data_IF_681811872486
#
_entry.id   IF_681811872486
#
_cell.length_a   1.000
_cell.length_b   1.000
_cell.length_c   1.000
_cell.angle_alpha   90.00
_cell.angle_beta   90.00
_cell.angle_gamma   90.00
#
_symmetry.space_group_name_H-M   'P 1'
#
loop_
_entity.id
_entity.type
_entity.pdbx_description
1 polymer ?
#
# COMPACT_ATOMS: atom_id res chain seq x y z
N UNK A 1 -7.21 -28.22 5.44
CA UNK A 1 -7.26 -26.16 5.42
C UNK A 1 -6.42 -25.39 6.43
N UNK A 2 -5.49 -24.71 6.32
CA UNK A 2 -5.21 -24.73 7.70
C UNK A 2 -5.43 -22.52 7.81
N UNK A 3 -5.95 -22.54 9.46
CA UNK A 3 -6.39 -21.30 9.63
C UNK A 3 -5.08 -20.75 9.62
N UNK A 4 -4.56 -19.52 9.67
CA UNK A 4 -3.47 -18.64 9.88
C UNK A 4 -3.85 -16.95 10.88
N UNK A 5 -3.81 -17.10 11.92
CA UNK A 5 -4.10 -15.71 13.12
C UNK A 5 -2.62 -14.56 12.32
N UNK A 6 -3.40 -13.52 12.76
CA UNK A 6 -2.20 -12.17 12.88
C UNK A 6 -1.26 -12.55 14.27
N UNK A 7 -1.28 -13.04 14.80
CA UNK A 7 -0.28 -13.81 16.03
C UNK A 7 0.80 -14.81 15.40
N UNK A 8 0.34 -15.53 14.84
CA UNK A 8 0.96 -16.26 14.04
C UNK A 8 2.02 -15.55 12.85
N UNK A 9 1.17 -14.74 12.40
CA UNK A 9 2.40 -13.69 10.84
C UNK A 9 3.38 -13.18 11.81
N UNK A 10 2.27 -12.53 12.90
CA UNK A 10 3.48 -11.94 13.64
C UNK A 10 4.98 -12.14 14.34
N UNK A 11 4.65 -13.68 14.65
CA UNK A 11 5.84 -14.55 15.35
C UNK A 11 6.92 -15.03 14.29
N UNK A 12 6.37 -15.19 12.94
CA UNK A 12 7.52 -14.60 11.73
C UNK A 12 8.56 -13.84 11.40
N UNK A 13 8.58 -13.01 12.66
CA UNK A 13 9.59 -11.66 12.37
C UNK A 13 9.87 -11.37 11.43
N UNK A 14 8.85 -11.05 10.00
CA UNK A 14 9.13 -10.19 8.93
C UNK A 14 9.54 -9.59 9.08
N UNK A 15 10.35 -8.71 8.59
CA UNK A 15 11.36 -7.19 8.55
C UNK A 15 10.34 -6.51 7.49
N UNK A 16 10.29 -5.42 8.21
CA UNK A 16 9.60 -4.47 7.15
C UNK A 16 10.16 -4.44 5.55
N UNK A 17 11.72 -4.29 5.72
CA UNK A 17 12.56 -4.17 4.74
C UNK A 17 12.58 -5.64 3.67
N UNK A 18 12.10 -6.88 4.15
CA UNK A 18 11.44 -7.85 3.72
C UNK A 18 10.58 -7.59 2.94
N UNK A 19 9.02 -6.72 3.75
CA UNK A 19 7.78 -6.38 2.75
C UNK A 19 7.90 -5.73 1.80
N UNK A 20 8.80 -4.82 1.58
CA UNK A 20 9.56 -3.77 0.70
C UNK A 20 10.17 -4.79 -0.73
N UNK A 21 10.85 -5.63 -0.37
CA UNK A 21 11.36 -6.51 -1.04
C UNK A 21 10.40 -7.69 -2.06
N UNK A 22 9.37 -8.03 -1.26
CA UNK A 22 8.20 -8.60 -1.91
C UNK A 22 7.38 -7.92 -2.58
N UNK A 23 7.02 -6.82 -2.23
CA UNK A 23 6.23 -5.87 -3.49
C UNK A 23 7.10 -5.82 -4.38
N UNK A 24 8.27 -5.54 -4.55
CA UNK A 24 8.88 -5.38 -5.93
C UNK A 24 8.67 -7.05 -6.51
N UNK A 25 9.26 -7.70 -5.33
CA UNK A 25 8.87 -9.35 -6.61
C UNK A 25 7.36 -9.48 -7.05
N UNK A 26 6.34 -9.14 -6.28
CA UNK A 26 4.94 -8.78 -6.50
C UNK A 26 5.10 -8.49 -7.92
N UNK A 27 5.25 -7.23 -8.02
CA UNK A 27 5.63 -6.00 -9.23
C UNK A 27 6.27 -7.09 -10.51
N UNK A 28 7.07 -7.76 -10.43
CA UNK A 28 7.90 -8.38 -11.81
C UNK A 28 6.67 -9.36 -11.39
N UNK A 29 5.63 -9.60 -11.54
CA UNK A 29 4.67 -11.49 -11.89
C UNK A 29 3.41 -10.14 -12.65
N UNK A 30 3.21 -9.04 -12.12
CA UNK A 30 2.09 -8.40 -12.70
C UNK A 30 1.72 -8.54 -14.53
N UNK A 31 2.65 -8.53 -14.90
CA UNK A 31 2.52 -9.14 -16.28
C UNK A 31 1.85 -10.16 -16.94
N UNK A 32 1.97 -11.31 -16.17
CA UNK A 32 1.50 -12.68 -16.17
C UNK A 32 1.09 -13.17 -14.95
N UNK A 33 0.23 -12.40 -14.11
CA UNK A 33 -0.40 -12.98 -12.69
C UNK A 33 -2.05 -12.31 -14.05
N UNK A 34 -3.11 -12.73 -13.77
CA UNK A 34 -4.45 -12.85 -13.66
C UNK A 34 -5.20 -11.62 -12.29
N UNK A 35 -5.24 -10.21 -12.69
CA UNK A 35 -5.42 -9.28 -11.96
C UNK A 35 -6.59 -8.61 -12.28
N UNK A 36 -8.00 -8.88 -11.95
CA UNK A 36 -8.94 -7.73 -12.39
C UNK A 36 -9.18 -6.98 -11.25
N UNK A 37 -9.41 -5.96 -11.61
CA UNK A 37 -10.33 -4.94 -10.61
C UNK A 37 -10.77 -5.28 -9.72
N UNK A 38 -10.41 -4.77 -8.50
CA UNK A 38 -10.86 -4.95 -6.92
C UNK A 38 -12.44 -4.56 -7.55
N UNK A 39 -13.50 -5.35 -6.60
CA UNK A 39 -14.63 -5.08 -6.51
C UNK A 39 -15.19 -4.69 -5.20
N UNK A 40 -16.11 -3.43 -5.53
CA UNK A 40 -16.24 -2.28 -4.33
C UNK A 40 -17.79 -2.48 -4.11
N UNK A 41 -18.34 -3.12 -2.59
CA UNK A 41 -19.65 -2.62 -2.79
C UNK A 41 -19.70 -2.19 -1.40
N UNK A 42 -20.86 -0.84 -1.26
CA UNK A 42 -21.13 0.03 -0.26
C UNK A 42 -22.19 -0.21 0.31
N UNK A 43 -22.59 -0.85 1.54
CA UNK A 43 -23.77 -0.99 2.48
C UNK A 43 -24.20 0.35 2.91
N UNK A 44 -23.42 1.37 3.61
CA UNK A 44 -23.96 2.52 3.81
C UNK A 44 -22.82 3.56 4.13
N UNK A 45 -23.55 4.75 3.32
CA UNK A 45 -22.33 6.00 3.83
C UNK A 45 -20.75 5.82 2.96
N UNK A 46 -19.85 5.85 3.36
CA UNK A 46 -18.65 5.74 2.92
C UNK A 46 -18.35 3.76 3.67
N UNK A 47 -18.93 3.49 4.38
CA UNK A 47 -18.63 1.71 4.62
C UNK A 47 -18.48 1.14 2.95
N UNK A 48 -17.49 0.01 3.34
CA UNK A 48 -16.98 -0.41 1.81
C UNK A 48 -16.79 -2.34 2.41
N UNK A 49 -16.81 -3.07 1.33
CA UNK A 49 -16.65 -4.38 1.16
C UNK A 49 -15.42 -4.39 0.00
N UNK A 50 -14.59 -4.66 -0.25
CA UNK A 50 -13.65 -4.83 -0.96
C UNK A 50 -13.22 -6.19 -1.67
N UNK A 51 -13.80 -7.12 -2.53
CA UNK A 51 -12.97 -8.08 -3.06
C UNK A 51 -11.95 -8.14 -4.09
N UNK A 52 -10.53 -8.27 -3.76
CA UNK A 52 -9.48 -8.43 -4.29
C UNK A 52 -8.76 -9.94 -4.75
N UNK A 53 -9.55 -10.62 -6.24
CA UNK A 53 -9.06 -11.88 -6.33
C UNK A 53 -7.75 -11.54 -7.36
N UNK A 54 -6.41 -12.27 -6.96
CA UNK A 54 -5.46 -12.33 -7.88
C UNK A 54 -4.79 -14.28 -8.08
N UNK A 55 -4.67 -14.42 -9.09
CA UNK A 55 -4.35 -15.58 -9.77
C UNK A 55 -2.77 -15.65 -9.95
N UNK A 56 -1.72 -16.00 -9.15
CA UNK A 56 -0.22 -16.23 -9.45
C UNK A 56 -0.13 -17.11 -10.39
N UNK A 57 1.13 -16.79 -11.44
CA UNK A 57 1.63 -17.59 -12.71
C UNK A 57 2.29 -18.57 -12.29
N UNK A 58 2.47 -19.66 -12.74
CA UNK A 58 3.55 -20.81 -12.25
C UNK A 58 5.19 -19.34 -12.45
N UNK A 59 5.89 -20.26 -11.23
CA UNK A 59 5.81 -21.72 -10.39
C UNK A 59 4.83 -21.54 -9.19
N UNK A 60 4.38 -20.01 -9.05
CA UNK A 60 3.79 -19.92 -7.44
C UNK A 60 2.49 -20.60 -7.53
N UNK A 61 1.63 -21.07 -8.78
CA UNK A 61 0.18 -21.59 -8.62
C UNK A 61 -0.86 -21.63 -7.29
N UNK A 62 -0.78 -20.00 -7.26
CA UNK A 62 -1.69 -19.92 -5.74
C UNK A 62 -2.95 -18.86 -6.43
N UNK A 63 -4.06 -19.14 -6.37
CA UNK A 63 -5.26 -17.89 -6.26
C UNK A 63 -5.18 -17.83 -4.92
N UNK A 64 -5.89 -16.50 -4.83
CA UNK A 64 -6.26 -16.11 -3.77
C UNK A 64 -7.11 -14.78 -3.90
N UNK A 65 -8.23 -14.87 -3.03
CA UNK A 65 -9.12 -13.53 -3.00
C UNK A 65 -8.75 -13.13 -1.49
N UNK A 66 -8.13 -11.70 -1.39
CA UNK A 66 -8.64 -11.35 0.15
C UNK A 66 -9.72 -10.37 -0.19
N UNK A 67 -10.35 -10.29 0.99
CA UNK A 67 -11.82 -9.14 1.74
C UNK A 67 -11.37 -8.51 2.01
N UNK A 68 -11.40 -6.85 2.13
CA UNK A 68 -10.89 -5.72 2.76
C UNK A 68 -12.58 -4.85 3.26
N UNK A 69 -12.86 -4.69 4.28
CA UNK A 69 -14.00 -3.58 4.75
C UNK A 69 -13.42 -2.96 5.74
N UNK A 70 -14.38 -1.68 5.66
CA UNK A 70 -14.38 -0.88 6.42
C UNK A 70 -15.53 -0.61 6.68
N UNK A 71 -15.78 -0.94 8.21
CA UNK A 71 -16.85 -0.51 8.89
C UNK A 71 -17.14 0.78 9.86
N UNK A 72 -17.66 1.69 10.01
CA UNK A 72 -17.90 3.02 11.12
C UNK A 72 -18.46 2.25 11.91
N UNK A 73 -17.61 2.67 12.92
CA UNK A 73 -17.98 2.42 14.62
C UNK A 73 -17.76 0.73 14.82
N UNK A 74 -17.19 0.39 13.80
CA UNK A 74 -16.33 -1.08 14.40
C UNK A 74 -14.89 -0.95 14.98
N UNK A 75 -14.67 -1.89 15.60
CA UNK A 75 -13.42 -1.69 15.85
C UNK A 75 -12.58 -3.02 16.29
N UNK A 76 -11.74 -3.20 15.21
CA UNK A 76 -11.11 -1.77 14.26
C UNK A 76 -11.91 -2.05 13.51
N UNK A 77 -11.86 -0.62 13.02
CA UNK A 77 -12.55 0.05 11.81
C UNK A 77 -12.54 -0.77 10.31
N UNK A 78 -10.97 -1.07 9.75
CA UNK A 78 -10.73 -1.55 9.13
C UNK A 78 -10.35 -2.90 9.52
N UNK A 79 -11.02 -4.19 8.47
CA UNK A 79 -10.26 -5.65 8.65
C UNK A 79 -10.71 -6.65 7.37
N UNK A 80 -9.33 -7.36 7.63
CA UNK A 80 -9.37 -7.69 6.00
C UNK A 80 -9.08 -9.46 6.53
N UNK A 81 -9.49 -10.35 5.72
CA UNK A 81 -9.41 -11.49 5.39
C UNK A 81 -8.92 -12.23 3.92
N UNK A 82 -8.47 -13.37 3.64
CA UNK A 82 -7.87 -13.78 2.69
C UNK A 82 -7.91 -15.37 2.57
N UNK A 83 -8.71 -16.01 1.19
CA UNK A 83 -8.46 -17.48 1.18
C UNK A 83 -7.54 -17.54 0.12
N UNK A 84 -6.74 -18.88 0.16
CA UNK A 84 -5.68 -19.19 -0.36
C UNK A 84 -5.77 -20.42 -0.95
N UNK A 85 -6.06 -20.44 -2.39
CA UNK A 85 -6.02 -21.74 -3.14
C UNK A 85 -4.68 -22.48 -3.89
N UNK A 86 -4.51 -23.91 -3.92
CA UNK A 86 -3.89 -24.29 -4.97
C UNK A 86 -4.50 -23.86 -6.32
N UNK A 87 -3.94 -23.68 -6.98
CA UNK A 87 -4.89 -23.40 -8.59
C UNK A 87 -5.00 -24.03 -9.53
N UNK A 88 -3.77 -25.40 -9.23
CA UNK A 88 -4.05 -26.49 -10.17
C UNK A 88 -4.87 -27.49 -9.69
N UNK A 89 -5.18 -27.50 -8.31
CA UNK A 89 -6.39 -28.47 -7.80
C UNK A 89 -7.60 -28.03 -7.28
N UNK A 90 -7.67 -26.62 -7.06
CA UNK A 90 -8.37 -26.00 -6.64
C UNK A 90 -9.02 -26.32 -5.21
N UNK A 91 -7.88 -27.07 -4.14
CA UNK A 91 -7.89 -27.23 -2.92
C UNK A 91 -7.95 -25.57 -2.32
N UNK A 92 -8.76 -25.27 -0.98
CA UNK A 92 -8.55 -24.33 -0.07
C UNK A 92 -7.30 -24.37 0.57
N UNK A 93 -6.10 -24.10 0.70
CA UNK A 93 -4.91 -24.13 1.08
C UNK A 93 -5.44 -23.49 2.73
N UNK A 94 -5.70 -22.33 3.02
CA UNK A 94 -5.83 -21.59 4.04
C UNK A 94 -6.78 -20.30 4.21
N UNK A 95 -7.10 -20.05 4.97
CA UNK A 95 -7.32 -19.00 5.25
C UNK A 95 -6.51 -18.16 6.53
N UNK A 96 -6.60 -16.52 5.93
CA UNK A 96 -5.69 -15.92 7.06
C UNK A 96 -6.15 -14.75 7.15
N UNK A 97 -6.52 -14.17 8.80
CA UNK A 97 -6.40 -12.83 8.75
C UNK A 97 -5.17 -11.84 8.22
N UNK A 98 -5.65 -11.11 7.55
CA UNK A 98 -5.27 -9.86 6.81
C UNK A 98 -4.94 -9.34 6.70
N UNK A 99 -5.17 -8.42 8.39
CA UNK A 99 -5.04 -7.10 8.64
C UNK A 99 -3.63 -6.89 9.13
N UNK A 100 -2.69 -7.84 9.45
CA UNK A 100 -1.41 -7.46 8.85
C UNK A 100 -0.90 -7.04 7.36
N UNK A 101 -1.32 -8.29 6.52
CA UNK A 101 -1.04 -8.12 5.25
C UNK A 101 -1.28 -7.13 4.68
N UNK A 102 -2.53 -6.64 5.00
CA UNK A 102 -3.22 -5.72 4.10
C UNK A 102 -2.42 -4.13 4.76
N UNK A 103 -1.99 -3.91 6.27
CA UNK A 103 -0.86 -2.93 6.61
C UNK A 103 0.30 -2.71 5.82
N UNK A 104 0.92 -3.46 5.88
CA UNK A 104 2.49 -4.16 5.50
C UNK A 104 2.45 -3.97 4.46
N UNK A 105 1.66 -4.32 3.21
CA UNK A 105 1.95 -4.46 1.79
C UNK A 105 1.94 -2.99 1.37
N UNK A 106 0.79 -2.05 2.22
CA UNK A 106 0.48 -0.84 1.64
C UNK A 106 1.46 -0.17 1.95
N UNK A 107 2.49 -0.09 3.20
CA UNK A 107 3.34 0.63 3.80
C UNK A 107 4.41 0.26 2.80
N UNK A 108 4.85 -1.00 2.43
CA UNK A 108 6.08 -1.54 1.54
C UNK A 108 5.39 -0.89 0.07
N UNK A 109 4.28 -0.48 -0.66
CA UNK A 109 4.04 -0.31 -1.78
C UNK A 109 4.80 1.60 -1.80
N UNK A 110 3.72 2.19 -0.61
CA UNK A 110 4.59 3.27 -0.88
C UNK A 110 6.05 3.80 -0.55
N UNK A 111 6.41 3.09 0.21
CA UNK A 111 7.92 3.20 0.70
C UNK A 111 8.45 2.95 -0.59
N UNK A 112 8.39 1.80 -2.11
CA UNK A 112 8.71 1.46 -3.04
C UNK A 112 8.95 2.66 -3.94
N UNK A 113 7.45 3.10 -3.90
CA UNK A 113 6.96 4.54 -4.77
C UNK A 113 8.10 5.49 -4.37
N UNK A 114 8.87 6.03 -2.89
CA UNK A 114 9.02 6.55 -2.29
C UNK A 114 10.78 6.11 -2.74
N UNK A 115 11.28 5.26 -2.86
CA UNK A 115 12.53 5.05 -3.19
C UNK A 115 12.60 5.18 -4.76
N UNK A 116 11.40 4.64 -5.31
CA UNK A 116 11.49 5.07 -7.27
C UNK A 116 11.48 6.52 -7.45
N UNK A 117 11.06 7.51 -7.07
CA UNK A 117 10.22 8.69 -7.33
C UNK A 117 10.67 9.38 -6.91
N UNK A 118 11.62 9.59 -5.39
CA UNK A 118 11.80 10.87 -5.16
C UNK A 118 13.26 11.44 -5.57
N UNK A 119 13.73 12.29 -5.44
CA UNK A 119 14.26 13.30 -6.01
C UNK A 119 16.31 13.00 -5.17
N UNK A 120 17.18 13.20 -5.72
CA UNK A 120 18.40 12.58 -5.41
C UNK A 120 18.77 13.08 -3.57
N UNK A 121 18.36 14.65 -3.70
CA UNK A 121 18.61 15.64 -2.63
C UNK A 121 17.14 15.38 -1.45
N UNK A 122 16.21 14.76 -1.45
CA UNK A 122 14.59 15.04 -0.72
C UNK A 122 15.81 14.45 0.37
N UNK A 123 15.13 14.86 1.80
CA UNK A 123 15.64 14.84 2.64
C UNK A 123 14.48 14.85 3.76
N UNK A 124 13.42 15.75 3.47
CA UNK A 124 12.31 15.84 4.69
C UNK A 124 10.59 15.41 4.10
N UNK A 125 10.37 14.55 5.01
CA UNK A 125 9.19 13.71 4.65
C UNK A 125 7.96 13.94 5.35
N UNK A 126 6.79 14.48 4.58
CA UNK A 126 5.71 15.20 5.15
C UNK A 126 4.65 14.21 4.88
N UNK A 127 3.86 13.68 6.32
CA UNK A 127 3.09 12.11 6.54
C UNK A 127 1.88 13.08 7.48
N UNK A 128 0.91 12.50 6.21
CA UNK A 128 -0.50 13.00 6.59
C UNK A 128 -1.36 11.72 6.86
N UNK A 129 -1.97 11.74 8.20
CA UNK A 129 -2.88 10.26 8.27
C UNK A 129 -1.63 9.10 9.07
N UNK A 130 -1.70 9.27 10.51
CA UNK A 130 -0.88 8.49 11.46
C UNK A 130 -1.46 7.02 12.27
N UNK A 131 -2.03 6.86 11.34
CA UNK A 131 -3.06 5.16 11.31
C UNK A 131 -1.95 4.30 11.11
N UNK A 132 -2.31 2.95 10.97
CA UNK A 132 -1.72 1.72 10.63
C UNK A 132 -1.19 2.06 9.69
N UNK A 133 -1.36 2.49 8.23
CA UNK A 133 -0.88 2.65 6.94
C UNK A 133 0.42 3.59 6.80
N UNK A 134 0.18 4.40 7.56
CA UNK A 134 1.27 5.60 7.90
C UNK A 134 2.51 5.12 8.55
N UNK A 135 2.30 4.44 9.61
CA UNK A 135 3.27 3.83 10.26
C UNK A 135 3.56 2.51 9.59
N UNK A 136 2.98 1.65 9.11
CA UNK A 136 3.69 0.82 8.11
C UNK A 136 5.00 1.23 6.97
N UNK A 137 4.19 2.34 6.09
CA UNK A 137 5.21 3.24 5.44
C UNK A 137 6.55 3.65 6.34
N UNK A 138 6.55 4.22 7.54
CA UNK A 138 7.42 4.57 8.38
C UNK A 138 8.43 3.58 8.68
N UNK A 139 7.71 2.83 8.87
CA UNK A 139 8.82 1.38 9.52
C UNK A 139 9.19 0.74 8.45
N UNK A 140 8.54 0.33 7.24
CA UNK A 140 8.84 0.21 6.04
C UNK A 140 10.64 1.15 5.12
N UNK A 141 10.00 2.31 5.09
CA UNK A 141 11.22 3.74 5.00
C UNK A 141 12.51 3.57 5.74
N UNK A 142 12.13 2.89 7.19
CA UNK A 142 13.10 3.33 7.89
C UNK A 142 14.24 2.17 8.03
N UNK A 143 13.73 1.15 8.14
CA UNK A 143 14.44 -0.39 7.74
C UNK A 143 14.62 -0.83 6.79
N UNK A 144 14.60 -0.13 5.91
CA UNK A 144 14.91 -0.49 4.38
C UNK A 144 16.06 0.25 3.73
N UNK A 145 16.38 1.60 4.81
CA UNK A 145 17.28 2.94 4.65
C UNK A 145 17.82 3.03 6.04
N UNK A 146 18.50 1.52 6.93
CA UNK A 146 19.12 2.17 7.89
C UNK A 146 20.35 3.06 8.17
N UNK A 147 20.65 3.16 6.92
CA UNK A 147 22.38 4.28 6.67
C UNK A 147 21.53 6.13 6.45
N UNK A 148 20.08 6.26 6.47
CA UNK A 148 19.79 7.87 5.53
C UNK A 148 18.94 7.98 6.95
N UNK A 149 19.26 9.06 7.10
CA UNK A 149 18.48 10.17 8.09
C UNK A 149 17.69 11.17 7.24
N UNK A 150 16.33 10.74 7.75
CA UNK A 150 15.01 11.38 7.53
C UNK A 150 14.11 12.44 8.47
N UNK A 151 14.16 13.62 7.89
CA UNK A 151 13.34 14.47 8.67
C UNK A 151 12.15 14.36 8.24
N UNK A 152 11.08 14.28 9.20
CA UNK A 152 9.83 14.16 9.14
C UNK A 152 9.30 14.83 10.08
N UNK A 153 7.91 15.44 9.41
CA UNK A 153 6.89 16.21 9.64
C UNK A 153 5.95 15.52 9.67
N UNK A 154 5.27 16.00 10.96
CA UNK A 154 3.53 15.00 11.08
C UNK A 154 2.85 16.08 10.74
N UNK A 155 1.44 15.60 10.46
CA UNK A 155 0.35 16.77 10.74
C UNK A 155 -0.43 16.04 12.13
N UNK A 156 -0.17 17.11 12.84
CA UNK A 156 -1.41 16.87 13.54
C UNK A 156 -2.89 16.21 13.50
N UNK A 157 -3.21 15.39 14.23
CA UNK A 157 -4.10 15.34 14.01
C UNK A 157 -4.69 14.71 15.44
N UNK A 158 -5.28 15.59 16.49
CA UNK A 158 -5.38 15.25 18.10
C UNK A 158 -4.30 14.26 18.61
N UNK A 159 -3.86 13.25 19.11
CA UNK A 159 -2.70 13.11 19.79
C UNK A 159 -1.87 12.03 19.21
N UNK A 160 -2.42 11.92 17.72
CA UNK A 160 -1.53 10.90 16.99
C UNK A 160 -0.42 10.95 16.58
N UNK A 161 0.12 12.25 16.31
CA UNK A 161 1.27 12.81 15.97
C UNK A 161 2.46 12.63 17.19
N UNK A 162 2.11 12.38 18.46
CA UNK A 162 2.65 12.30 19.62
C UNK A 162 3.19 10.76 19.86
N UNK A 163 1.51 10.48 19.60
CA UNK A 163 2.21 8.67 19.66
C UNK A 163 2.37 7.89 18.93
N UNK A 164 2.48 8.90 17.68
CA UNK A 164 3.13 8.41 16.21
C UNK A 164 4.87 8.47 16.77
N UNK A 165 5.27 9.53 17.52
CA UNK A 165 7.26 10.06 17.63
C UNK A 165 7.29 8.67 18.89
N UNK A 166 6.58 8.11 19.73
CA UNK A 166 7.00 7.45 20.79
C UNK A 166 7.28 6.05 20.26
N UNK A 167 6.28 5.84 19.18
CA UNK A 167 6.81 4.52 18.70
C UNK A 167 7.76 4.20 17.88
N UNK A 168 8.53 5.04 17.25
CA UNK A 168 9.22 5.46 16.64
C UNK A 168 10.41 5.69 17.19
N UNK A 169 10.93 5.78 18.72
CA UNK A 169 11.85 6.53 19.53
C UNK A 169 13.38 5.74 19.62
N UNK A 170 13.39 4.47 19.21
CA UNK A 170 14.26 3.48 18.92
C UNK A 170 15.11 3.91 17.66
N UNK A 171 14.71 4.43 16.56
CA UNK A 171 14.96 4.67 15.51
C UNK A 171 16.04 5.93 15.42
N UNK A 172 17.56 5.64 15.21
CA UNK A 172 18.09 6.75 14.80
C UNK A 172 18.38 7.24 14.04
N UNK A 173 17.96 7.03 12.92
CA UNK A 173 18.04 7.80 11.38
C UNK A 173 16.87 8.13 11.07
N UNK A 174 15.91 9.16 12.04
CA UNK A 174 14.90 9.44 11.97
C UNK A 174 14.69 10.29 12.85
N UNK A 175 14.46 11.68 12.23
CA UNK A 175 13.91 13.43 13.15
C UNK A 175 12.64 13.91 12.93
N UNK A 176 11.65 13.76 14.08
CA UNK A 176 10.33 13.95 14.25
C UNK A 176 10.11 15.61 14.24
N UNK A 177 8.89 16.55 13.64
CA UNK A 177 8.50 17.92 13.96
C UNK A 177 6.85 17.93 13.40
N UNK A 178 6.34 18.20 13.88
CA UNK A 178 4.91 18.38 13.85
C UNK A 178 4.43 20.06 13.73
N UNK A 179 3.35 19.94 12.25
CA UNK A 179 3.11 21.04 12.21
C UNK A 179 0.81 20.83 12.30
N UNK A 180 0.60 22.06 12.48
CA UNK A 180 -0.95 22.00 12.15
C UNK A 180 -1.97 22.19 10.76
N UNK A 181 -0.91 23.00 9.80
CA UNK A 181 -1.47 23.39 8.85
C UNK A 181 -0.46 22.25 7.45
N UNK A 182 -1.78 21.55 6.43
CA UNK A 182 -1.23 20.69 5.51
C UNK A 182 -0.60 21.58 4.51
N UNK A 183 -1.05 22.85 4.40
CA UNK A 183 -0.13 23.29 3.70
C UNK A 183 1.63 24.34 4.23
N UNK A 184 1.42 24.35 4.97
CA UNK A 184 2.96 24.52 5.63
C UNK A 184 3.54 23.22 5.54
N UNK A 185 3.02 21.64 5.88
CA UNK A 185 3.88 20.54 5.56
C UNK A 185 4.47 20.44 3.92
N UNK A 186 3.37 20.62 3.30
CA UNK A 186 3.42 20.61 1.70
C UNK A 186 4.64 21.57 0.89
N UNK A 187 4.83 23.35 1.59
CA UNK A 187 5.82 23.82 1.32
C UNK A 187 6.80 23.25 1.95
N UNK A 188 7.34 22.73 3.49
CA UNK A 188 8.49 22.76 3.98
C UNK A 188 9.06 20.96 3.34
N UNK A 189 8.09 19.88 2.77
CA UNK A 189 8.13 18.51 2.15
C UNK A 189 8.98 18.24 0.39
N UNK A 190 10.13 17.61 0.47
CA UNK A 190 10.22 16.96 -0.57
C UNK A 190 9.75 15.60 -1.00
N UNK A 191 9.21 15.37 -0.08
CA UNK A 191 8.17 13.78 -0.05
C UNK A 191 7.05 14.09 0.96
N UNK A 192 5.49 13.79 0.34
CA UNK A 192 4.55 13.80 0.84
C UNK A 192 3.69 12.83 0.69
N UNK A 193 3.97 12.20 2.21
CA UNK A 193 3.03 10.63 2.19
C UNK A 193 1.34 11.25 2.57
N UNK A 194 0.19 10.99 1.91
CA UNK A 194 -0.95 10.62 2.41
C UNK A 194 -1.54 9.59 2.41
N UNK A 195 -1.81 9.27 4.19
CA UNK A 195 -1.97 8.26 4.49
C UNK A 195 -3.71 8.35 5.06
N UNK A 196 -4.28 9.47 4.77
CA UNK A 196 -5.50 9.59 5.09
C UNK A 196 -6.87 8.86 4.56
N UNK A 197 -7.82 8.70 5.78
CA UNK A 197 -9.02 7.98 5.04
C UNK A 197 -10.14 8.93 4.63
N UNK A 198 -9.75 10.27 4.95
CA UNK A 198 -10.93 11.28 4.44
C UNK A 198 -10.62 12.43 3.96
N UNK A 199 -10.95 13.13 3.13
CA UNK A 199 -10.30 14.30 2.67
C UNK A 199 -12.11 14.95 2.62
N UNK A 200 -12.22 16.77 2.83
CA UNK A 200 -13.92 17.27 2.29
C UNK A 200 -13.16 18.14 0.91
N UNK A 201 -11.68 17.62 0.71
CA UNK A 201 -11.29 18.49 -0.76
C UNK A 201 -10.07 18.20 -0.60
N UNK A 202 -9.44 19.60 -1.52
CA UNK A 202 -8.13 19.62 -1.56
C UNK A 202 -7.36 20.49 -0.19
N UNK A 203 -5.99 18.88 0.01
CA UNK A 203 -5.55 19.63 1.48
C UNK A 203 -4.21 20.56 1.49
N UNK A 204 -4.30 20.55 0.34
CA UNK A 204 -3.49 22.21 -0.19
C UNK A 204 -3.71 22.67 -1.67
N UNK A 205 -4.27 23.67 -1.76
CA UNK A 205 -5.10 24.37 -2.82
C UNK A 205 -4.03 25.17 -4.05
N UNK A 206 -3.47 25.85 -2.80
CA UNK A 206 -1.99 26.18 -3.64
C UNK A 206 -0.84 25.91 -4.30
N UNK A 207 -0.94 25.89 -5.41
CA UNK A 207 -0.22 25.15 -6.27
C UNK A 207 1.35 25.66 -6.36
N UNK A 208 1.43 26.75 -6.13
CA UNK A 208 3.04 27.22 -5.92
C UNK A 208 3.68 26.70 -4.16
N UNK A 209 3.16 26.21 -3.53
CA UNK A 209 3.70 25.17 -2.34
C UNK A 209 4.57 24.37 -2.81
N UNK A 210 4.03 23.43 -3.54
CA UNK A 210 4.80 22.20 -3.85
C UNK A 210 6.23 22.64 -4.36
N UNK A 211 6.74 22.54 -3.85
CA UNK A 211 8.52 22.44 -4.02
C UNK A 211 8.54 22.11 -5.82
N UNK A 212 9.70 22.37 -6.11
CA UNK A 212 10.34 21.81 -7.37
C UNK A 212 11.04 20.59 -6.61
N UNK A 213 10.51 19.41 -7.67
CA UNK A 213 11.59 17.84 -7.30
C UNK A 213 10.53 17.19 -6.36
N UNK A 214 9.56 17.93 -5.77
CA UNK A 214 8.62 16.97 -4.89
C UNK A 214 8.04 16.02 -5.40
N UNK A 215 7.65 14.96 -4.49
CA UNK A 215 6.96 13.46 -4.80
C UNK A 215 6.02 13.81 -3.80
N UNK A 216 4.59 13.73 -4.36
CA UNK A 216 3.44 13.27 -3.52
C UNK A 216 2.68 11.49 -3.44
N UNK A 217 2.92 10.96 -2.42
CA UNK A 217 2.80 9.60 -2.42
C UNK A 217 1.54 9.33 -2.10
N UNK A 218 -0.03 9.61 -2.75
CA UNK A 218 -1.24 9.44 -1.78
C UNK A 218 -1.57 7.77 -1.68
N UNK A 219 -1.76 7.58 -0.51
CA UNK A 219 -2.29 5.94 -0.77
C UNK A 219 -3.68 5.90 -0.29
N UNK A 220 -4.07 7.04 -1.71
CA UNK A 220 -5.71 6.69 -1.37
C UNK A 220 -5.87 7.53 -2.59
N UNK A 221 -7.11 7.88 -3.04
CA UNK A 221 -7.31 8.86 -4.30
C UNK A 221 -8.15 10.42 -3.91
N UNK A 222 -7.64 10.98 -2.70
CA UNK A 222 -8.22 12.24 -2.18
C UNK A 222 -7.31 13.51 -1.71
N UNK A 223 -7.50 14.77 -1.97
CA UNK A 223 -7.00 15.59 -1.50
C UNK A 223 -5.81 16.20 -2.33
N UNK A 224 -5.30 15.51 -3.10
CA UNK A 224 -4.46 15.64 -4.05
C UNK A 224 -4.63 15.91 -5.48
N UNK A 225 -5.80 15.87 -5.77
CA UNK A 225 -6.53 15.77 -7.05
C UNK A 225 -5.83 17.08 -8.19
N UNK A 226 -5.70 18.34 -7.86
CA UNK A 226 -5.14 19.55 -8.15
C UNK A 226 -3.85 19.21 -8.81
N UNK A 227 -2.85 18.04 -7.76
CA UNK A 227 -1.76 17.49 -8.52
C UNK A 227 -1.50 17.14 -9.93
N UNK A 228 -2.85 16.59 -10.52
CA UNK A 228 -3.03 15.64 -11.57
C UNK A 228 -2.36 17.09 -12.30
N UNK A 229 -2.94 17.79 -12.62
CA UNK A 229 -3.18 19.03 -13.86
C UNK A 229 -1.72 19.59 -13.91
N UNK A 230 -0.66 19.94 -12.95
CA UNK A 230 0.34 20.48 -13.00
C UNK A 230 1.95 19.85 -12.62
N UNK A 231 1.60 18.63 -12.08
CA UNK A 231 2.52 17.69 -12.38
C UNK A 231 3.14 17.32 -13.31
N UNK A 232 4.58 16.89 -13.18
CA UNK A 232 5.44 16.53 -14.74
C UNK A 232 5.07 15.29 -15.17
N UNK A 233 4.93 14.62 -14.10
CA UNK A 233 4.86 12.89 -14.20
C UNK A 233 3.82 12.27 -13.47
N UNK A 234 2.84 11.40 -13.38
CA UNK A 234 2.11 11.10 -12.72
C UNK A 234 2.20 9.19 -12.72
N UNK A 235 2.14 8.92 -11.71
CA UNK A 235 2.52 6.81 -12.10
C UNK A 235 1.53 6.12 -11.22
N UNK A 236 0.50 5.53 -10.91
CA UNK A 236 0.16 4.47 -10.59
C UNK A 236 0.58 2.80 -10.71
N UNK A 237 0.21 2.17 -9.12
CA UNK A 237 -0.16 0.56 -8.98
C UNK A 237 -0.60 0.00 -10.48
N UNK A 238 -1.81 0.93 -10.86
CA UNK A 238 -2.44 -0.06 -11.52
C UNK A 238 -3.33 1.20 -12.63
N UNK A 239 -3.14 0.99 -13.83
CA UNK A 239 -3.84 2.05 -14.61
C UNK A 239 -5.62 2.09 -14.49
N UNK A 240 -5.98 0.34 -14.00
CA UNK A 240 -7.58 0.55 -14.03
C UNK A 240 -8.16 0.81 -12.67
N UNK A 241 -7.32 1.63 -11.80
CA UNK A 241 -7.20 2.24 -10.67
C UNK A 241 -8.02 3.52 -11.09
N UNK A 242 -7.16 4.23 -12.33
CA UNK A 242 -6.62 5.54 -11.97
C UNK A 242 -7.50 6.01 -13.42
N UNK A 243 -7.81 4.97 -14.56
CA UNK A 243 -8.25 5.47 -15.98
C UNK A 243 -9.76 6.25 -15.82
N UNK A 244 -10.30 6.20 -14.50
CA UNK A 244 -11.82 6.81 -14.46
C UNK A 244 -11.73 8.47 -13.92
N UNK A 245 -10.20 8.61 -13.20
CA UNK A 245 -10.59 9.83 -12.25
C UNK A 245 -10.65 11.19 -13.26
N UNK A 246 -11.49 12.15 -12.79
CA UNK A 246 -11.92 12.88 -13.51
C UNK A 246 -10.41 13.69 -14.46
N UNK A 247 -9.29 13.83 -13.97
CA UNK A 247 -8.18 14.49 -14.56
C UNK A 247 -7.33 13.78 -15.58
N UNK A 248 -7.59 12.36 -16.39
CA UNK A 248 -6.55 11.19 -16.11
C UNK A 248 -6.45 11.50 -17.52
N UNK A 249 -6.96 12.06 -18.23
CA UNK A 249 -6.62 12.57 -20.07
C UNK A 249 -6.35 13.89 -19.95
N UNK A 250 -5.90 14.56 -18.88
CA UNK A 250 -4.91 15.38 -18.63
C UNK A 250 -3.45 15.59 -17.91
N UNK A 251 -2.63 14.13 -17.53
CA UNK A 251 -1.71 14.16 -17.42
C UNK A 251 -0.64 14.09 -18.20
N UNK A 252 0.54 15.28 -17.84
CA UNK A 252 1.08 15.08 -18.77
C UNK A 252 2.41 14.04 -19.24
N UNK A 253 2.47 13.23 -18.03
CA UNK A 253 2.84 12.06 -18.52
C UNK A 253 2.38 10.85 -17.17
N UNK A 254 2.10 9.79 -18.34
CA UNK A 254 1.57 8.64 -17.28
C UNK A 254 2.08 7.40 -17.58
N UNK A 255 2.91 6.60 -16.73
CA UNK A 255 2.76 4.87 -16.73
C UNK A 255 2.38 4.23 -15.34
N UNK A 256 2.27 2.84 -15.40
CA UNK A 256 2.86 2.10 -14.35
C UNK A 256 4.14 2.18 -13.14
N UNK A 257 3.90 2.22 -11.97
CA UNK A 257 4.85 1.75 -11.55
C UNK A 257 5.95 0.56 -11.75
N UNK A 258 5.59 -0.34 -12.04
CA UNK A 258 6.52 -1.42 -12.44
C UNK A 258 6.85 -1.71 -13.72
N UNK A 259 6.39 -1.00 -14.92
CA UNK A 259 7.16 0.13 -15.99
C UNK A 259 8.71 0.22 -15.68
N UNK A 260 8.45 1.04 -14.73
CA UNK A 260 9.72 2.10 -14.32
C UNK A 260 10.42 0.54 -12.93
N UNK A 261 10.07 0.04 -12.71
CA UNK A 261 11.12 -0.93 -11.72
C UNK A 261 11.33 -1.83 -13.03
N UNK A 262 11.04 -2.40 -13.72
CA UNK A 262 11.16 -3.17 -14.89
C UNK A 262 12.33 -2.42 -15.92
N UNK A 263 12.34 -0.95 -15.64
CA UNK A 263 13.23 -0.63 -16.78
C UNK A 263 12.46 0.01 -18.53
N UNK A 264 11.35 0.11 -18.26
CA UNK A 264 10.66 0.01 -19.56
C UNK A 264 10.06 0.90 -19.86
N UNK A 265 10.02 2.28 -18.84
CA UNK A 265 9.79 3.13 -19.10
C UNK A 265 10.43 4.24 -18.07
N UNK A 266 10.84 5.34 -17.93
CA UNK A 266 11.66 6.13 -16.92
C UNK A 266 10.93 6.89 -16.12
N UNK A 267 11.28 6.98 -14.76
CA UNK A 267 11.11 7.15 -13.80
C UNK A 267 11.47 9.20 -13.61
N UNK A 268 12.06 9.25 -12.09
CA UNK A 268 12.87 10.96 -12.64
C UNK A 268 13.69 10.62 -13.26
N UNK A 269 13.48 11.95 -14.31
CA UNK A 269 14.69 12.41 -14.98
C UNK A 269 15.97 12.89 -14.39
N UNK A 270 15.21 14.49 -14.23
CA UNK A 270 15.55 15.31 -13.56
C UNK A 270 14.79 15.71 -12.03
N UNK A 271 16.10 16.35 -11.32
CA UNK A 271 15.47 16.59 -9.59
C UNK A 271 14.47 17.63 -9.53
N UNK A 272 14.60 18.18 -10.76
CA UNK A 272 13.17 19.30 -10.83
C UNK A 272 12.04 19.18 -11.10
N UNK A 273 11.79 17.90 -11.56
CA UNK A 273 10.72 17.02 -11.44
C UNK A 273 9.37 16.97 -10.76
N UNK A 274 8.37 17.59 -10.50
CA UNK A 274 7.53 17.24 -9.52
C UNK A 274 7.09 16.02 -10.08
N UNK A 275 6.46 14.65 -9.18
CA UNK A 275 5.86 13.61 -9.26
C UNK A 275 4.84 13.14 -8.39
N UNK A 276 3.52 12.30 -8.79
CA UNK A 276 2.63 12.09 -7.88
C UNK A 276 2.29 10.43 -8.41
N UNK A 277 2.23 9.67 -7.28
CA UNK A 277 2.29 7.90 -7.23
C UNK A 277 1.51 7.98 -6.63
N UNK A 278 0.09 7.13 -7.37
CA UNK A 278 -1.05 6.71 -6.98
C UNK A 278 -0.68 5.20 -6.47
N UNK A 279 -0.84 4.74 -4.81
CA UNK A 279 -0.50 3.79 -4.76
C UNK A 279 -1.97 3.49 -3.98
N UNK A 280 -2.92 2.43 -4.74
CA UNK A 280 -4.27 1.88 -4.17
C UNK A 280 -4.79 0.79 -4.08
N UNK A 281 -3.20 -0.24 -4.37
CA UNK A 281 -3.29 -1.38 -3.59
C UNK A 281 -3.75 -2.65 -4.81
N UNK A 282 -3.08 -3.72 -5.05
CA UNK A 282 -3.32 -4.94 -5.59
C UNK A 282 -3.61 -6.36 -4.92
N UNK A 283 -4.66 -6.92 -5.37
CA UNK A 283 -4.82 -8.12 -4.98
C UNK A 283 -3.73 -9.10 -4.96
N UNK A 284 -2.57 -8.50 -5.87
CA UNK A 284 -1.08 -9.09 -5.96
C UNK A 284 -0.09 -9.13 -5.20
N UNK A 285 -0.33 -8.53 -4.72
CA UNK A 285 1.03 -8.49 -3.01
C UNK A 285 0.20 -9.04 -1.83
N UNK A 286 -1.45 -9.08 -2.03
CA UNK A 286 -1.83 -9.54 -0.85
C UNK A 286 -1.58 -10.95 -0.86
N UNK A 287 -1.93 -11.87 -1.75
CA UNK A 287 -1.48 -12.97 -3.03
C UNK A 287 -0.34 -13.63 -2.48
N UNK A 288 1.05 -12.66 -3.16
CA UNK A 288 2.29 -13.12 -3.10
C UNK A 288 2.46 -13.15 -1.19
N UNK A 289 2.36 -12.31 -0.18
CA UNK A 289 2.24 -12.20 0.98
C UNK A 289 1.59 -13.66 1.92
N UNK A 290 0.69 -13.66 1.18
CA UNK A 290 -0.02 -14.92 1.86
C UNK A 290 0.22 -16.58 1.23
N UNK A 291 0.72 -16.76 0.41
CA UNK A 291 1.75 -17.78 0.04
C UNK A 291 2.72 -17.72 0.68
N UNK A 292 3.90 -16.54 0.63
CA UNK A 292 5.17 -16.95 1.57
C UNK A 292 4.94 -17.00 3.00
N UNK A 293 3.93 -16.43 3.53
CA UNK A 293 3.26 -16.65 5.14
C UNK A 293 3.14 -18.08 4.99
N UNK A 294 2.41 -18.74 4.04
CA UNK A 294 1.63 -20.06 4.09
C UNK A 294 2.41 -21.42 4.07
N UNK A 295 3.53 -20.81 3.00
CA UNK A 295 4.96 -21.65 2.80
C UNK A 295 5.49 -21.85 4.22
N UNK A 296 5.65 -20.70 5.10
CA UNK A 296 6.50 -20.59 6.27
C UNK A 296 5.69 -21.51 7.37
N UNK A 297 4.62 -21.34 7.57
CA UNK A 297 3.48 -21.87 8.46
C UNK A 297 3.08 -23.29 8.18
N UNK A 298 2.71 -23.43 6.91
CA UNK A 298 2.15 -25.02 6.59
C UNK A 298 2.05 -26.08 7.13
N UNK A 299 3.45 -26.73 7.56
CA UNK A 299 3.72 -27.34 8.72
C UNK A 299 3.03 -27.34 10.78
N UNK A 300 2.92 -25.59 10.57
CA UNK A 300 3.22 -25.22 11.91
C UNK A 300 1.38 -24.96 12.87
N UNK A 301 0.37 -24.48 11.67
CA UNK A 301 -0.40 -24.08 11.86
C UNK A 301 -1.72 -24.88 11.76
N UNK A 302 -2.98 -24.48 12.44
CA UNK A 302 -4.12 -25.06 12.63
C UNK A 302 -4.59 -25.93 11.44
N UNK A 303 -4.90 -27.07 11.93
CA UNK A 303 -5.99 -27.82 10.62
C UNK A 303 -7.04 -27.61 11.14
N UNK A 304 -8.16 -27.55 10.04
CA UNK A 304 -9.63 -27.63 9.54
C UNK A 304 -9.98 -28.52 8.72
N UNK A 305 -10.14 -29.81 8.96
CA UNK A 305 -10.65 -30.58 8.03
C UNK A 305 -11.72 -30.08 7.22
N UNK A 306 -11.79 -29.65 5.81
CA UNK A 306 -12.98 -29.37 5.29
C UNK A 306 -13.45 -30.83 4.30
N UNK A 307 -14.20 -31.39 5.12
CA UNK A 307 -14.92 -32.74 4.17
C UNK A 307 -15.87 -32.57 3.43
N UNK A 308 -15.12 -33.02 2.38
CA UNK A 308 -16.19 -32.89 0.82
C UNK A 308 -16.25 -34.08 0.25
N UNK A 309 -17.92 -34.57 -0.38
CA UNK A 309 -18.23 -35.32 -1.22
C UNK A 309 -17.80 -35.41 -2.49
N UNK A 310 -17.50 -37.05 -2.88
CA UNK A 310 -16.67 -36.91 -4.41
C UNK A 310 -17.33 -37.72 -5.52
N UNK A 311 -18.93 -37.64 -4.87
CA UNK A 311 -19.58 -38.33 -5.53
C UNK A 311 -20.85 -37.23 -5.94
N UNK A 312 -21.38 -37.73 -7.48
CA UNK A 312 -22.14 -36.32 -8.12
C UNK A 312 -23.35 -36.26 -7.18
N UNK A 313 -23.18 -35.17 -7.04
CA UNK A 313 -24.74 -34.77 -6.52
C UNK A 313 -25.85 -34.64 -7.20
N UNK A 314 -26.58 -35.57 -7.15
CA UNK A 314 -28.05 -35.22 -7.75
C UNK A 314 -29.56 -34.72 -6.64
N UNK A 315 -30.35 -33.83 -7.63
CA UNK A 315 -31.31 -33.26 -7.05
C UNK A 315 -32.55 -33.76 -7.38
#
# INVERSE_FOLDING_TARGET
MKIISQKQIRELNISPAQCVEWVKESFSLKETAQLPAKISLHPQGNDFFNTMPCLLPAPYNYFGVKEVHRIKGATPALGSDLLLYNSLTGELLAMLDADWITTMRTGAVATLAIQTFRNTKAKTYGFLGLGNTGRATMLCLLDSEPDVMHDVILLRYKEQAESFIERFNEYTNVTFSICDDPKELVAKSDVIVSCITEAQGLLCDDDSLYREGCLVVPVHTRGFQNCDLFFDKVYADDTAHVCGFKYFSQFKHFAEIQDVIAGKTKGREFDSERILSYNIGLGLHDVVYASKIYEALKDNSNDIELIRETEKFWI
#
